data_IF_423062696360
#
_entry.id   IF_423062696360
#
_cell.length_a   1.000
_cell.length_b   1.000
_cell.length_c   1.000
_cell.angle_alpha   90.00
_cell.angle_beta   90.00
_cell.angle_gamma   90.00
#
_symmetry.space_group_name_H-M   'P 1'
#
loop_
_entity.id
_entity.type
_entity.pdbx_description
1 polymer ?
#
# COMPACT_ATOMS: atom_id res chain seq x y z
N UNK A 1 43.26 13.72 -28.53
CA UNK A 1 41.83 13.59 -28.81
C UNK A 1 41.47 14.00 -30.24
N UNK A 2 39.93 13.07 -30.82
CA UNK A 2 39.78 13.28 -31.88
C UNK A 2 38.42 14.25 -31.69
N UNK A 3 38.39 15.28 -33.30
CA UNK A 3 37.40 15.75 -33.11
C UNK A 3 35.82 15.42 -32.76
N UNK A 4 35.78 14.35 -32.96
CA UNK A 4 34.44 13.73 -32.56
C UNK A 4 34.50 13.57 -30.86
N UNK A 5 35.71 12.70 -30.12
CA UNK A 5 35.85 12.93 -29.03
C UNK A 5 35.83 13.77 -27.68
N UNK A 6 36.35 15.56 -28.60
CA UNK A 6 35.59 16.36 -28.08
C UNK A 6 34.33 16.84 -27.75
N UNK A 7 33.55 16.65 -29.45
CA UNK A 7 32.02 16.72 -29.43
C UNK A 7 31.49 16.28 -28.05
N UNK A 8 31.55 14.86 -28.20
CA UNK A 8 30.75 14.19 -26.91
C UNK A 8 31.22 14.68 -25.39
N UNK A 9 32.75 14.68 -25.33
CA UNK A 9 32.84 15.49 -24.38
C UNK A 9 32.00 17.07 -23.96
N UNK A 10 32.25 17.63 -24.85
CA UNK A 10 30.90 19.03 -24.89
C UNK A 10 29.65 18.74 -24.27
N UNK A 11 29.08 17.73 -24.91
CA UNK A 11 27.85 17.17 -25.35
C UNK A 11 27.50 16.80 -24.09
N UNK A 12 28.53 15.85 -23.33
CA UNK A 12 27.92 15.30 -21.77
C UNK A 12 28.27 16.74 -20.84
N UNK A 13 28.76 17.28 -20.40
CA UNK A 13 29.03 18.31 -20.23
C UNK A 13 28.22 19.55 -19.95
N UNK A 14 27.50 19.78 -21.42
CA UNK A 14 26.50 20.30 -21.76
C UNK A 14 25.02 19.81 -20.95
N UNK A 15 24.41 18.35 -20.83
CA UNK A 15 24.07 18.03 -20.40
C UNK A 15 23.90 17.40 -18.71
N UNK A 16 25.31 17.14 -18.69
CA UNK A 16 25.61 17.08 -17.01
C UNK A 16 25.06 18.18 -16.43
N UNK A 17 25.12 19.63 -17.08
CA UNK A 17 24.38 20.90 -16.28
C UNK A 17 23.41 20.85 -16.34
N UNK A 18 22.54 20.61 -17.47
CA UNK A 18 21.14 20.83 -17.97
C UNK A 18 20.54 19.84 -17.40
N UNK A 19 20.90 18.77 -16.83
CA UNK A 19 19.77 17.67 -15.93
C UNK A 19 19.76 18.40 -14.14
N UNK A 20 21.60 18.71 -13.97
CA UNK A 20 20.90 19.63 -12.82
C UNK A 20 20.26 20.78 -12.31
N UNK A 21 20.26 21.35 -13.00
CA UNK A 21 19.58 22.60 -13.36
C UNK A 21 18.12 22.63 -13.72
N UNK A 22 17.43 21.61 -14.52
CA UNK A 22 16.50 21.15 -14.36
C UNK A 22 15.90 20.62 -13.50
N UNK A 23 16.58 19.92 -12.30
CA UNK A 23 16.44 19.73 -11.05
C UNK A 23 15.86 18.13 -10.86
N UNK A 24 16.55 17.24 -11.71
CA UNK A 24 16.63 15.78 -11.99
C UNK A 24 17.72 15.15 -11.51
N UNK A 25 18.64 15.91 -10.54
CA UNK A 25 19.77 15.42 -9.51
C UNK A 25 19.86 16.51 -8.72
N UNK A 26 20.55 15.93 -7.73
CA UNK A 26 21.03 17.04 -6.37
C UNK A 26 22.38 16.50 -5.81
N UNK A 27 23.08 17.67 -5.59
CA UNK A 27 24.50 16.96 -4.98
C UNK A 27 25.51 16.76 -6.15
N UNK A 28 25.75 15.42 -5.75
CA UNK A 28 27.52 14.58 -6.44
C UNK A 28 26.16 13.22 -6.66
N UNK A 29 24.72 13.39 -7.21
CA UNK A 29 24.27 12.28 -7.46
C UNK A 29 23.58 12.25 -8.92
N UNK A 30 23.27 10.84 -9.56
CA UNK A 30 23.61 10.69 -10.99
C UNK A 30 25.12 10.72 -11.96
N UNK A 31 24.53 9.92 -12.89
CA UNK A 31 25.73 9.98 -13.59
C UNK A 31 25.61 9.81 -15.08
N UNK A 32 26.33 10.34 -16.10
CA UNK A 32 26.05 9.99 -17.53
C UNK A 32 27.27 9.25 -18.45
N UNK A 33 26.65 8.39 -19.40
CA UNK A 33 27.95 8.02 -20.44
C UNK A 33 27.22 8.28 -21.20
N UNK A 34 28.19 8.27 -22.49
CA UNK A 34 28.36 8.09 -23.77
C UNK A 34 29.11 6.63 -24.63
N UNK A 35 28.74 6.28 -25.21
CA UNK A 35 29.29 5.04 -26.07
C UNK A 35 30.46 5.94 -26.93
N UNK A 36 31.86 5.68 -27.29
CA UNK A 36 32.62 6.48 -28.17
C UNK A 36 33.61 4.80 -28.80
N UNK A 37 33.12 4.65 -29.91
CA UNK A 37 33.88 3.00 -30.61
C UNK A 37 34.10 2.17 -29.62
N UNK A 38 35.30 1.61 -29.24
CA UNK A 38 35.25 0.17 -28.30
C UNK A 38 35.35 0.83 -26.76
N UNK A 39 34.78 2.38 -26.70
CA UNK A 39 34.83 2.92 -24.95
C UNK A 39 34.09 3.10 -24.57
N UNK A 40 33.58 3.57 -23.32
CA UNK A 40 32.40 4.28 -23.07
C UNK A 40 33.27 5.69 -22.22
N UNK A 41 32.87 6.69 -22.42
CA UNK A 41 32.71 7.87 -21.90
C UNK A 41 31.89 7.76 -20.93
N UNK A 42 31.83 7.85 -19.44
CA UNK A 42 31.40 8.37 -18.22
C UNK A 42 32.12 9.64 -17.49
N UNK A 43 31.12 9.79 -16.22
CA UNK A 43 31.20 10.94 -15.31
C UNK A 43 31.85 10.63 -14.44
N UNK A 44 32.82 11.25 -13.58
CA UNK A 44 34.07 10.87 -12.49
C UNK A 44 33.00 10.38 -11.28
N UNK A 45 33.66 10.13 -10.75
CA UNK A 45 32.77 9.84 -9.11
C UNK A 45 33.34 11.08 -8.21
N UNK A 46 32.20 10.98 -7.22
CA UNK A 46 32.20 12.30 -6.68
C UNK A 46 32.40 13.61 -6.71
N UNK A 47 32.23 13.93 -8.17
CA UNK A 47 32.14 15.05 -9.00
C UNK A 47 30.37 15.68 -9.10
N UNK A 48 29.99 17.02 -8.70
CA UNK A 48 28.43 17.34 -8.74
C UNK A 48 28.42 17.70 -10.37
N UNK A 49 27.42 17.09 -10.83
CA UNK A 49 27.02 17.22 -12.83
C UNK A 49 26.96 18.51 -13.04
N UNK A 50 26.22 19.84 -11.88
CA UNK A 50 26.78 20.83 -11.96
C UNK A 50 28.11 21.76 -12.92
N UNK A 51 29.48 21.12 -12.44
CA UNK A 51 30.46 21.21 -12.36
C UNK A 51 31.22 20.14 -13.21
N UNK A 52 30.92 19.46 -13.68
CA UNK A 52 31.48 18.78 -15.12
C UNK A 52 31.94 19.60 -16.02
N UNK A 53 33.39 19.51 -16.43
CA UNK A 53 33.69 20.31 -17.23
C UNK A 53 33.93 18.99 -18.61
N UNK A 54 34.54 19.33 -19.87
CA UNK A 54 34.49 18.27 -20.57
C UNK A 54 35.96 17.65 -20.61
N UNK A 55 36.71 18.18 -19.45
CA UNK A 55 38.21 17.54 -19.15
C UNK A 55 38.37 16.60 -18.54
N UNK A 56 37.16 16.27 -17.44
CA UNK A 56 36.42 15.87 -16.62
C UNK A 56 36.41 14.19 -16.79
N UNK A 57 35.87 13.76 -18.02
CA UNK A 57 35.12 12.99 -18.30
C UNK A 57 36.30 11.22 -19.14
N UNK A 58 35.95 10.02 -17.61
CA UNK A 58 36.82 9.36 -17.82
C UNK A 58 36.58 8.20 -19.39
N UNK A 59 37.59 7.57 -19.91
CA UNK A 59 37.10 6.63 -21.03
C UNK A 59 37.21 5.18 -19.98
N UNK A 60 36.25 4.43 -20.29
CA UNK A 60 36.13 3.27 -19.79
C UNK A 60 36.35 2.02 -21.26
N UNK A 61 36.87 0.58 -20.50
CA UNK A 61 36.03 -0.38 -21.67
C UNK A 61 34.71 -1.17 -21.17
N UNK A 62 34.50 -1.64 -21.80
CA UNK A 62 33.06 -2.33 -21.63
C UNK A 62 33.34 -3.10 -20.34
N UNK A 63 34.04 -3.72 -19.86
CA UNK A 63 34.42 -4.18 -18.64
C UNK A 63 34.27 -3.27 -17.47
N UNK A 64 34.28 -2.03 -17.78
CA UNK A 64 34.01 -0.54 -16.75
C UNK A 64 35.20 -0.05 -16.13
N UNK A 65 37.08 -0.73 -16.64
CA UNK A 65 37.79 -0.74 -16.65
C UNK A 65 38.43 0.53 -17.02
N UNK A 66 39.46 1.88 -16.07
CA UNK A 66 39.78 3.02 -16.89
C UNK A 66 40.92 3.04 -17.76
N UNK A 67 40.59 3.25 -18.98
CA UNK A 67 41.43 3.18 -20.02
C UNK A 67 42.32 4.59 -20.20
N UNK A 68 41.35 5.72 -20.36
CA UNK A 68 42.27 7.05 -20.42
C UNK A 68 40.71 7.95 -19.70
N UNK A 69 41.91 9.75 -19.40
CA UNK A 69 41.06 10.71 -18.24
C UNK A 69 41.77 11.21 -17.49
N UNK A 70 41.82 12.13 -16.48
CA UNK A 70 42.03 12.62 -15.62
C UNK A 70 42.83 11.49 -14.44
N UNK A 71 44.07 12.05 -14.06
CA UNK A 71 44.74 10.94 -13.28
C UNK A 71 44.20 10.87 -11.87
N UNK A 72 43.88 11.79 -11.04
CA UNK A 72 43.18 12.05 -10.22
C UNK A 72 41.58 11.76 -10.20
N UNK A 73 40.94 11.67 -11.50
CA UNK A 73 39.35 11.04 -11.02
C UNK A 73 39.26 9.39 -10.86
N UNK A 74 38.29 9.05 -10.75
CA UNK A 74 37.79 7.29 -10.73
C UNK A 74 36.91 7.61 -11.55
N UNK A 75 36.15 6.38 -12.22
CA UNK A 75 34.99 6.46 -12.96
C UNK A 75 33.56 6.42 -11.61
N UNK A 76 32.47 6.71 -11.90
CA UNK A 76 31.23 6.96 -11.40
C UNK A 76 31.29 5.16 -10.88
N UNK A 77 31.00 4.87 -9.50
CA UNK A 77 30.52 3.76 -9.10
C UNK A 77 29.44 3.01 -9.77
N UNK A 78 28.48 3.78 -10.55
CA UNK A 78 27.45 3.15 -11.47
C UNK A 78 28.35 2.67 -12.67
N UNK A 79 29.65 2.45 -13.06
CA UNK A 79 30.28 1.92 -14.07
C UNK A 79 29.83 0.78 -14.28
N UNK A 80 29.43 -0.16 -13.15
CA UNK A 80 28.96 -1.46 -14.17
C UNK A 80 27.60 -1.65 -14.70
N UNK A 81 26.77 -1.08 -13.97
CA UNK A 81 25.42 -0.47 -14.42
C UNK A 81 25.61 -0.43 -15.32
N UNK A 82 26.30 0.95 -16.17
CA UNK A 82 26.11 1.13 -17.29
C UNK A 82 26.45 0.29 -18.48
N UNK A 83 28.13 -0.42 -18.29
CA UNK A 83 28.54 -1.55 -18.96
C UNK A 83 27.77 -2.28 -18.86
N UNK A 84 27.21 -2.83 -18.30
CA UNK A 84 25.84 -3.97 -18.33
C UNK A 84 25.21 -3.68 -19.49
N UNK A 85 24.41 -2.63 -19.39
CA UNK A 85 23.07 -1.94 -20.53
C UNK A 85 23.90 -2.05 -21.77
N UNK A 86 25.38 -1.19 -22.11
CA UNK A 86 25.96 -1.15 -23.29
C UNK A 86 26.45 -2.56 -23.90
N UNK A 87 26.46 -3.72 -22.99
CA UNK A 87 26.94 -5.01 -23.30
C UNK A 87 25.62 -5.92 -24.12
N UNK A 88 24.51 -5.72 -22.82
CA UNK A 88 23.30 -6.39 -23.41
C UNK A 88 22.25 -5.77 -24.69
N UNK A 89 22.54 -4.50 -24.83
CA UNK A 89 22.10 -3.31 -26.01
C UNK A 89 22.91 -2.76 -26.65
N UNK A 90 23.09 -3.24 -28.09
CA UNK A 90 24.29 -2.87 -28.78
C UNK A 90 23.82 -1.60 -29.52
N UNK A 91 22.10 -1.17 -29.38
CA UNK A 91 21.71 -0.24 -30.34
C UNK A 91 21.69 1.04 -29.10
N UNK A 92 21.80 1.07 -27.39
CA UNK A 92 21.99 1.98 -27.35
C UNK A 92 23.59 2.69 -27.05
N UNK A 93 23.68 3.70 -27.24
CA UNK A 93 24.47 4.29 -27.10
C UNK A 93 25.03 5.54 -26.14
N UNK A 94 23.95 5.90 -25.35
CA UNK A 94 23.84 6.90 -24.28
C UNK A 94 22.93 6.51 -23.19
N UNK A 95 23.77 6.50 -22.09
CA UNK A 95 22.91 6.12 -20.84
C UNK A 95 23.02 7.43 -19.53
N UNK A 96 21.43 7.72 -19.14
CA UNK A 96 22.01 9.10 -18.08
C UNK A 96 21.34 8.03 -16.30
N UNK A 97 21.95 8.38 -15.70
CA UNK A 97 21.36 7.57 -14.66
C UNK A 97 21.10 8.66 -13.72
N UNK A 98 19.62 8.98 -13.34
CA UNK A 98 19.09 10.43 -12.48
C UNK A 98 18.57 10.07 -11.49
N UNK A 99 17.89 11.25 -10.78
CA UNK A 99 17.23 11.30 -9.16
C UNK A 99 16.30 12.05 -9.18
N UNK A 100 15.20 11.96 -10.72
CA UNK A 100 14.33 12.94 -10.33
C UNK A 100 12.61 12.59 -9.40
N UNK A 101 12.54 13.68 -8.58
CA UNK A 101 11.53 13.39 -7.27
C UNK A 101 10.12 12.72 -7.61
N UNK A 102 9.90 13.05 -8.66
CA UNK A 102 8.61 12.58 -8.77
C UNK A 102 8.56 10.69 -9.30
N UNK A 103 9.52 10.85 -10.01
CA UNK A 103 9.47 9.22 -10.77
C UNK A 103 10.25 8.48 -9.40
N UNK A 104 10.60 8.78 -8.44
CA UNK A 104 11.28 8.02 -7.23
C UNK A 104 10.10 7.55 -6.45
N UNK A 105 8.98 8.72 -6.24
CA UNK A 105 7.81 7.98 -5.39
C UNK A 105 7.24 7.10 -5.68
N UNK A 106 7.06 6.37 -7.56
CA UNK A 106 7.20 5.32 -7.46
C UNK A 106 8.04 4.12 -7.61
N UNK A 107 9.55 4.69 -7.81
CA UNK A 107 10.43 3.28 -7.42
C UNK A 107 10.60 2.89 -6.13
N UNK A 108 10.53 3.86 -5.23
CA UNK A 108 10.43 3.68 -3.75
C UNK A 108 9.46 2.72 -3.22
N UNK A 109 7.82 2.97 -4.21
CA UNK A 109 7.20 1.77 -4.29
C UNK A 109 6.68 0.64 -4.65
N UNK A 110 8.04 0.31 -5.47
CA UNK A 110 8.03 -0.79 -6.50
C UNK A 110 7.13 -1.01 -7.11
N UNK A 111 6.54 0.46 -8.07
CA UNK A 111 5.18 0.41 -8.97
C UNK A 111 6.33 0.87 -10.55
N UNK A 112 5.85 0.71 -11.35
CA UNK A 112 6.33 1.55 -12.93
C UNK A 112 5.81 2.44 -12.96
N UNK A 113 5.79 3.70 -13.71
CA UNK A 113 5.14 5.14 -13.48
C UNK A 113 3.41 4.68 -14.62
N UNK A 114 2.75 5.14 -14.28
CA UNK A 114 1.44 5.12 -15.07
C UNK A 114 1.35 6.11 -16.16
N UNK A 115 1.27 5.70 -17.55
CA UNK A 115 1.25 6.30 -18.56
C UNK A 115 -0.24 7.33 -18.91
N UNK A 116 -0.39 8.56 -18.30
CA UNK A 116 -1.47 9.11 -17.85
C UNK A 116 -1.76 10.05 -19.26
N UNK A 117 -0.74 10.16 -19.98
CA UNK A 117 -1.22 10.85 -21.27
C UNK A 117 -0.28 10.07 -22.35
N UNK A 118 -0.86 10.57 -24.06
CA UNK A 118 -0.65 10.12 -24.89
C UNK A 118 0.62 10.21 -25.20
N UNK A 119 1.23 11.43 -25.22
CA UNK A 119 2.56 11.57 -25.11
C UNK A 119 3.79 10.73 -24.06
N UNK A 120 3.28 10.38 -23.27
CA UNK A 120 4.38 9.25 -22.02
C UNK A 120 3.90 7.68 -23.22
N UNK A 121 2.48 7.67 -23.44
CA UNK A 121 2.09 6.32 -23.93
C UNK A 121 3.08 5.92 -25.07
N UNK A 122 3.11 6.90 -25.96
CA UNK A 122 3.93 7.03 -27.07
C UNK A 122 5.42 7.02 -27.09
N UNK A 123 5.70 7.40 -26.42
CA UNK A 123 7.53 8.01 -26.32
C UNK A 123 8.43 7.34 -25.06
N UNK A 124 7.27 7.51 -23.83
CA UNK A 124 8.15 6.60 -22.57
C UNK A 124 8.00 5.01 -22.54
N UNK A 125 6.71 4.67 -23.28
CA UNK A 125 6.74 3.06 -23.06
C UNK A 125 6.99 2.26 -21.89
N UNK A 126 6.66 1.00 -21.49
CA UNK A 126 6.93 0.47 -20.59
C UNK A 126 7.78 1.17 -19.40
N UNK A 127 8.02 1.52 -18.57
CA UNK A 127 8.81 1.68 -17.34
C UNK A 127 8.79 0.48 -16.02
N UNK A 128 9.98 -0.55 -15.96
CA UNK A 128 10.00 -1.51 -15.42
C UNK A 128 10.95 -0.78 -14.50
N UNK A 129 10.38 -1.51 -13.41
CA UNK A 129 11.26 -1.59 -11.70
C UNK A 129 12.22 -2.39 -11.70
N UNK A 130 13.60 -2.24 -11.16
CA UNK A 130 14.60 -3.07 -10.95
C UNK A 130 14.66 -2.81 -9.44
N UNK A 131 14.58 -4.26 -8.92
CA UNK A 131 14.31 -4.71 -7.04
C UNK A 131 15.95 -3.65 -6.67
N UNK A 132 15.55 -3.17 -4.87
CA UNK A 132 17.21 -2.94 -4.81
C UNK A 132 18.26 -4.07 -4.67
N UNK A 133 19.38 -3.07 -4.78
CA UNK A 133 20.47 -4.32 -4.71
C UNK A 133 21.87 -2.74 -4.12
N UNK A 134 23.06 -2.98 -3.77
CA UNK A 134 24.11 -1.95 -2.92
C UNK A 134 24.45 -1.81 -4.69
N UNK A 135 24.34 0.05 -4.92
CA UNK A 135 25.12 1.13 -5.33
C UNK A 135 26.54 0.57 -5.92
N UNK A 136 26.70 0.61 -7.52
CA UNK A 136 27.83 -0.04 -7.75
C UNK A 136 28.19 -1.55 -7.90
N UNK A 137 27.45 -2.13 -7.15
CA UNK A 137 27.43 -3.91 -7.41
C UNK A 137 27.22 -4.24 -8.77
N UNK A 138 28.20 -5.77 -8.97
CA UNK A 138 27.88 -6.41 -10.28
C UNK A 138 26.20 -6.67 -9.50
N UNK A 139 25.60 -7.18 -8.48
CA UNK A 139 24.17 -7.28 -8.57
C UNK A 139 23.34 -6.77 -8.99
N UNK A 140 23.55 -5.37 -9.12
CA UNK A 140 22.77 -4.13 -9.17
C UNK A 140 22.75 -4.10 -11.03
N UNK A 141 23.83 -4.09 -11.52
CA UNK A 141 24.46 -4.23 -12.91
C UNK A 141 23.44 -5.32 -13.63
N UNK A 142 23.73 -7.08 -12.94
CA UNK A 142 22.96 -7.93 -13.28
C UNK A 142 21.11 -7.47 -13.36
N UNK A 143 20.78 -7.11 -12.31
CA UNK A 143 19.15 -6.92 -12.64
C UNK A 143 18.99 -5.90 -13.57
N UNK A 144 19.47 -4.87 -13.84
CA UNK A 144 19.47 -4.06 -14.53
C UNK A 144 19.26 -4.58 -16.12
N UNK A 145 20.95 -5.29 -16.56
CA UNK A 145 20.65 -6.25 -17.45
C UNK A 145 19.45 -7.07 -17.89
N UNK A 146 19.14 -7.92 -16.68
CA UNK A 146 17.80 -8.59 -17.24
C UNK A 146 16.75 -7.84 -17.23
N UNK A 147 16.48 -6.56 -16.43
CA UNK A 147 15.33 -5.77 -16.83
C UNK A 147 15.47 -5.24 -18.79
N UNK A 148 16.68 -4.78 -18.94
CA UNK A 148 16.45 -4.26 -20.18
C UNK A 148 16.38 -5.40 -21.30
N UNK A 149 16.65 -6.55 -20.59
CA UNK A 149 16.58 -7.55 -22.16
C UNK A 149 15.08 -7.63 -21.56
N UNK A 150 14.38 -8.45 -20.63
CA UNK A 150 13.01 -8.66 -20.57
C UNK A 150 12.11 -7.87 -21.41
N UNK A 151 12.43 -6.11 -21.18
CA UNK A 151 11.45 -5.38 -21.62
C UNK A 151 12.40 -4.24 -22.89
N UNK A 152 12.57 -4.82 -24.04
CA UNK A 152 13.78 -4.03 -24.97
C UNK A 152 13.03 -2.85 -25.30
N UNK A 153 11.72 -2.47 -25.10
CA UNK A 153 11.05 -1.44 -25.20
C UNK A 153 11.08 -0.62 -24.48
N UNK A 154 11.82 -0.91 -23.39
CA UNK A 154 11.85 0.07 -21.61
C UNK A 154 13.24 1.27 -22.59
N UNK A 155 12.74 2.90 -22.34
CA UNK A 155 13.41 3.47 -22.13
C UNK A 155 13.83 4.16 -21.20
N UNK A 156 13.09 3.91 -20.01
CA UNK A 156 13.55 4.46 -18.41
C UNK A 156 13.15 3.50 -17.97
N UNK A 157 13.93 2.84 -16.81
CA UNK A 157 13.86 2.15 -16.14
C UNK A 157 14.23 2.63 -14.45
N UNK A 158 12.73 2.31 -13.84
CA UNK A 158 13.13 2.73 -12.41
C UNK A 158 13.78 1.92 -11.27
N UNK A 159 14.54 2.44 -10.48
CA UNK A 159 15.72 1.46 -9.75
C UNK A 159 15.02 1.72 -8.23
N UNK A 160 14.66 0.55 -7.83
CA UNK A 160 14.06 0.60 -6.19
C UNK A 160 14.87 1.33 -5.01
N UNK A 161 14.10 2.58 -4.74
CA UNK A 161 15.10 3.03 -3.67
C UNK A 161 16.27 3.56 -3.84
N UNK A 162 16.55 4.13 -5.36
CA UNK A 162 17.72 4.59 -5.58
C UNK A 162 17.14 5.57 -6.42
N UNK A 163 16.89 5.43 -7.79
CA UNK A 163 16.73 6.09 -8.42
C UNK A 163 16.06 6.09 -10.39
N UNK A 164 16.43 6.58 -11.57
CA UNK A 164 15.96 5.73 -12.87
C UNK A 164 17.55 5.90 -13.85
N UNK A 165 17.16 5.17 -14.85
CA UNK A 165 18.18 4.92 -15.69
C UNK A 165 17.33 5.15 -17.09
N UNK A 166 17.98 6.28 -17.46
CA UNK A 166 17.36 6.38 -18.96
C UNK A 166 18.49 6.26 -20.34
N UNK A 167 17.79 5.15 -21.04
CA UNK A 167 18.38 5.11 -22.41
C UNK A 167 18.15 5.14 -23.32
N UNK A 168 19.04 5.18 -24.48
CA UNK A 168 18.76 5.75 -25.82
C UNK A 168 20.24 6.16 -26.71
N UNK A 169 20.18 6.63 -27.84
CA UNK A 169 21.00 6.66 -28.78
C UNK A 169 21.41 8.14 -29.03
N UNK A 170 21.58 8.91 -28.12
CA UNK A 170 21.77 10.21 -27.84
C UNK A 170 21.66 10.63 -26.25
N UNK A 171 22.63 11.47 -25.81
CA UNK A 171 22.39 11.94 -25.07
C UNK A 171 21.19 12.82 -24.33
N UNK A 172 21.00 13.44 -25.59
CA UNK A 172 19.51 14.35 -25.58
C UNK A 172 18.08 13.20 -25.39
N UNK A 173 18.17 11.92 -26.01
CA UNK A 173 17.26 11.59 -25.63
C UNK A 173 16.72 10.61 -25.13
N UNK A 174 18.53 10.07 -24.36
CA UNK A 174 18.03 9.86 -22.90
C UNK A 174 17.89 10.72 -21.31
N UNK A 175 17.95 12.34 -22.08
CA UNK A 175 17.91 13.12 -20.83
C UNK A 175 16.39 13.26 -21.48
N UNK A 176 15.81 13.39 -22.26
CA UNK A 176 14.14 14.33 -22.77
C UNK A 176 13.50 12.57 -22.19
N UNK A 177 13.63 11.36 -22.46
CA UNK A 177 13.25 10.64 -21.50
C UNK A 177 12.77 10.43 -20.31
N UNK A 178 13.94 11.10 -19.66
CA UNK A 178 14.31 10.92 -18.52
C UNK A 178 13.23 12.51 -17.46
N UNK A 179 13.03 13.29 -18.50
CA UNK A 179 12.30 14.90 -18.16
C UNK A 179 10.54 14.68 -18.29
N UNK A 180 10.38 13.52 -19.82
CA UNK A 180 9.23 13.10 -19.70
C UNK A 180 8.75 12.21 -18.74
N UNK A 181 10.16 10.99 -18.03
CA UNK A 181 9.44 10.45 -17.44
C UNK A 181 9.07 11.13 -16.11
N UNK A 182 9.47 12.42 -15.38
CA UNK A 182 9.42 13.12 -14.26
C UNK A 182 8.00 14.14 -14.22
N UNK A 183 7.48 14.37 -15.55
CA UNK A 183 6.45 14.86 -15.82
C UNK A 183 5.41 14.21 -15.92
N UNK A 184 5.38 12.78 -16.02
CA UNK A 184 4.39 11.70 -16.33
C UNK A 184 4.17 11.32 -15.24
N UNK A 185 5.12 11.14 -14.10
CA UNK A 185 5.33 10.63 -12.91
C UNK A 185 4.45 11.63 -12.02
N UNK A 186 5.06 13.13 -11.76
CA UNK A 186 4.45 14.10 -11.34
C UNK A 186 2.80 14.86 -11.98
N UNK A 187 2.67 13.82 -13.20
CA UNK A 187 0.93 13.96 -13.37
C UNK A 187 -0.36 12.90 -12.44
N UNK A 188 0.68 11.70 -12.98
CA UNK A 188 -0.06 10.54 -12.14
C UNK A 188 0.26 10.94 -10.72
N UNK A 189 1.09 10.80 -9.85
CA UNK A 189 0.87 11.28 -8.69
C UNK A 189 -0.51 12.35 -8.40
N UNK A 190 -0.13 13.47 -9.19
CA UNK A 190 -1.25 14.09 -9.03
C UNK A 190 -2.54 14.23 -9.16
N UNK A 191 -2.91 13.35 -10.05
CA UNK A 191 -4.35 12.67 -10.71
C UNK A 191 -4.84 11.27 -9.27
N UNK A 192 -3.39 10.95 -8.44
CA UNK A 192 -3.85 9.73 -7.61
C UNK A 192 -4.12 10.49 -6.41
N UNK A 193 -3.88 12.02 -5.85
CA UNK A 193 -4.42 12.77 -5.02
C UNK A 193 -5.71 13.49 -4.78
N UNK A 194 -5.93 13.67 -6.65
CA UNK A 194 -7.24 14.70 -6.76
C UNK A 194 -8.32 13.29 -7.21
N UNK A 195 -8.23 12.58 -7.52
CA UNK A 195 -8.83 11.53 -8.01
C UNK A 195 -9.31 10.39 -6.97
N UNK A 196 -9.09 10.78 -5.71
CA UNK A 196 -9.01 9.85 -4.39
C UNK A 196 -8.79 8.52 -5.09
N UNK A 197 -7.75 7.70 -5.66
CA UNK A 197 -7.81 6.20 -6.12
C UNK A 197 -8.92 5.72 -6.26
N UNK A 198 -9.79 5.92 -7.87
CA UNK A 198 -10.95 5.57 -7.83
C UNK A 198 -10.91 3.75 -8.09
N UNK A 199 -9.82 2.98 -7.57
CA UNK A 199 -10.30 1.41 -7.73
C UNK A 199 -10.16 1.06 -5.94
N UNK A 200 -10.03 1.80 -4.72
CA UNK A 200 -10.82 1.12 -3.97
C UNK A 200 -12.05 0.36 -3.70
N UNK A 201 -12.16 -0.83 -3.74
CA UNK A 201 -13.11 -1.56 -3.93
C UNK A 201 -13.43 -1.68 -1.91
N UNK A 202 -14.91 -1.20 -2.01
CA UNK A 202 -15.68 -0.95 -0.70
C UNK A 202 -16.02 -2.53 -0.82
N UNK A 203 -15.98 -2.84 0.07
CA UNK A 203 -16.54 -4.15 0.89
C UNK A 203 -17.42 -3.91 2.02
N UNK A 204 -18.90 -4.12 1.74
CA UNK A 204 -19.78 -3.56 2.83
C UNK A 204 -19.92 -5.51 3.35
N UNK A 205 -19.40 -5.39 4.85
CA UNK A 205 -19.30 -6.44 5.89
C UNK A 205 -20.43 -5.93 6.77
N UNK A 206 -21.33 -5.36 6.46
CA UNK A 206 -22.37 -5.04 8.09
C UNK A 206 -23.72 -6.38 7.25
N UNK A 207 -24.46 -6.86 7.59
CA UNK A 207 -25.58 -7.52 7.76
C UNK A 207 -26.29 -6.21 7.49
N UNK A 208 -27.75 -6.82 7.17
CA UNK A 208 -28.70 -5.79 6.63
C UNK A 208 -29.69 -6.11 7.83
N UNK A 209 -29.70 -4.81 8.41
CA UNK A 209 -31.14 -4.99 9.37
C UNK A 209 -32.35 -5.34 9.19
N UNK A 210 -32.84 -5.85 9.74
CA UNK A 210 -34.01 -7.10 9.53
C UNK A 210 -34.81 -7.20 10.09
N UNK A 211 -36.38 -7.03 10.39
CA UNK A 211 -37.22 -7.28 11.70
C UNK A 211 -37.61 -9.34 11.43
N UNK A 212 -37.00 -10.58 10.38
CA UNK A 212 -37.01 -11.15 10.59
C UNK A 212 -35.59 -11.83 10.84
N UNK A 213 -34.59 -10.85 11.35
CA UNK A 213 -32.72 -11.15 11.48
C UNK A 213 -32.52 -12.00 12.28
N UNK A 214 -31.64 -12.74 12.54
CA UNK A 214 -31.07 -13.29 13.95
C UNK A 214 -30.65 -12.21 14.87
N UNK A 215 -31.65 -12.33 16.05
CA UNK A 215 -30.68 -11.64 17.29
C UNK A 215 -30.57 -12.37 18.53
N UNK A 216 -29.65 -11.94 18.84
CA UNK A 216 -29.51 -12.91 20.21
C UNK A 216 -30.42 -12.84 21.26
N UNK A 217 -30.91 -14.33 21.93
CA UNK A 217 -31.53 -14.73 22.55
C UNK A 217 -32.31 -14.09 23.78
N UNK A 218 -33.42 -12.90 23.83
CA UNK A 218 -33.15 -12.02 25.29
C UNK A 218 -33.42 -10.44 24.80
N UNK A 219 -32.93 -10.60 23.51
CA UNK A 219 -32.27 -9.22 22.70
C UNK A 219 -33.63 -8.79 22.57
N UNK A 220 -34.36 -6.96 22.22
CA UNK A 220 -35.54 -6.78 21.57
C UNK A 220 -34.85 -6.54 19.79
N UNK A 221 -36.35 -7.10 19.33
CA UNK A 221 -36.54 -6.65 18.02
C UNK A 221 -36.25 -5.55 17.08
N UNK A 222 -35.92 -5.51 15.88
CA UNK A 222 -35.97 -4.11 14.98
C UNK A 222 -37.31 -4.62 14.65
N UNK A 223 -38.05 -3.18 15.18
CA UNK A 223 -39.28 -2.72 14.36
C UNK A 223 -39.27 -1.45 13.87
N UNK A 224 -40.08 -1.28 12.72
CA UNK A 224 -39.97 -0.34 11.98
C UNK A 224 -41.73 -0.22 11.89
N UNK A 225 -41.61 1.14 11.71
CA UNK A 225 -43.32 1.43 12.03
C UNK A 225 -43.55 3.02 10.82
N UNK A 226 -44.46 2.71 9.83
CA UNK A 226 -44.33 3.87 8.79
C UNK A 226 -45.42 4.73 9.36
N UNK A 227 -44.89 5.79 10.09
CA UNK A 227 -46.15 6.70 11.07
C UNK A 227 -46.33 7.84 9.74
N UNK A 228 -45.34 8.10 8.90
CA UNK A 228 -46.27 8.90 7.87
C UNK A 228 -45.51 8.06 6.35
N UNK A 229 -46.54 8.48 5.48
CA UNK A 229 -46.67 8.09 4.05
C UNK A 229 -47.35 9.12 3.01
N UNK A 230 -46.32 9.10 1.83
CA UNK A 230 -46.58 9.82 0.83
C UNK A 230 -47.95 9.29 0.14
N UNK A 231 -48.38 7.85 -0.08
CA UNK A 231 -49.35 7.01 -0.18
C UNK A 231 -50.46 7.47 0.30
N UNK A 232 -50.64 7.98 1.65
CA UNK A 232 -51.44 8.11 2.84
C UNK A 232 -52.00 10.01 2.48
N UNK A 233 -51.01 10.56 1.32
CA UNK A 233 -50.78 12.13 1.18
C UNK A 233 -50.45 13.03 2.24
N UNK A 234 -49.51 12.34 2.82
CA UNK A 234 -47.97 12.84 3.79
C UNK A 234 -46.96 13.71 2.65
N UNK A 235 -46.56 15.02 3.00
CA UNK A 235 -45.59 15.23 2.06
C UNK A 235 -44.30 14.51 2.23
N UNK A 236 -43.93 13.69 3.00
CA UNK A 236 -42.93 12.79 3.05
C UNK A 236 -43.34 11.13 3.75
N UNK A 237 -42.50 10.45 3.68
CA UNK A 237 -42.28 8.67 4.32
C UNK A 237 -41.24 9.13 5.47
N UNK A 238 -42.04 9.01 6.69
CA UNK A 238 -41.43 9.10 7.56
C UNK A 238 -41.70 7.39 8.72
N UNK A 239 -40.49 6.56 9.06
CA UNK A 239 -40.25 5.43 9.87
C UNK A 239 -40.13 6.06 11.10
N UNK A 240 -40.53 5.38 12.19
CA UNK A 240 -39.83 5.41 13.31
C UNK A 240 -39.35 3.74 13.23
N UNK A 241 -37.94 3.74 13.96
CA UNK A 241 -37.02 2.40 14.53
C UNK A 241 -37.27 2.18 15.81
N UNK A 242 -37.10 1.57 16.45
CA UNK A 242 -36.68 0.69 17.30
C UNK A 242 -36.32 -0.76 17.86
N UNK A 243 -35.20 -0.79 18.35
CA UNK A 243 -33.73 -1.66 18.03
C UNK A 243 -32.85 -1.83 19.22
N UNK A 244 -31.99 -2.99 19.35
CA UNK A 244 -31.60 -3.08 20.81
C UNK A 244 -30.13 -2.48 19.97
N UNK A 245 -29.08 -1.76 20.84
CA UNK A 245 -27.98 -1.66 20.92
C UNK A 245 -26.93 -2.62 20.08
N UNK A 246 -27.37 -3.75 20.40
CA UNK A 246 -26.73 -5.26 19.89
C UNK A 246 -27.58 -5.57 18.74
N UNK A 247 -28.10 -5.00 17.98
CA UNK A 247 -28.50 -5.46 16.60
C UNK A 247 -27.75 -5.42 15.72
N UNK A 248 -27.66 -6.31 14.88
CA UNK A 248 -26.88 -6.53 13.69
C UNK A 248 -25.21 -6.24 13.65
N UNK A 249 -24.64 -6.31 12.84
CA UNK A 249 -23.57 -5.33 13.02
C UNK A 249 -23.40 -4.47 13.80
N UNK A 250 -22.64 -4.66 14.88
CA UNK A 250 -22.62 -3.40 15.80
C UNK A 250 -20.86 -3.28 16.46
N UNK A 251 -21.09 -2.48 17.27
CA UNK A 251 -19.94 -2.27 18.37
C UNK A 251 -20.63 -2.29 19.61
N UNK A 252 -19.49 -3.12 20.55
CA UNK A 252 -19.73 -2.81 22.07
C UNK A 252 -18.62 -2.20 22.64
N UNK A 253 -19.29 -1.26 23.73
CA UNK A 253 -18.36 -0.35 24.43
C UNK A 253 -18.08 -1.28 25.56
N UNK A 254 -17.42 -0.57 26.57
CA UNK A 254 -16.47 -1.38 27.81
C UNK A 254 -18.28 -1.34 29.12
N UNK A 255 -18.56 0.34 28.78
CA UNK A 255 -20.15 -0.47 29.95
C UNK A 255 -21.30 -1.58 29.48
N UNK A 256 -20.89 -2.27 28.41
CA UNK A 256 -21.46 -3.40 28.25
C UNK A 256 -21.38 -4.54 29.09
N UNK A 257 -20.50 -4.55 29.37
CA UNK A 257 -19.99 -5.64 30.49
C UNK A 257 -19.24 -5.41 31.82
N UNK A 258 -18.83 -4.02 31.72
CA UNK A 258 -17.94 -3.13 32.91
C UNK A 258 -18.86 -2.34 33.42
N UNK A 259 -19.23 -2.46 34.59
CA UNK A 259 -19.96 -1.47 35.34
C UNK A 259 -19.43 -0.31 35.82
N UNK A 260 -19.83 0.97 35.31
CA UNK A 260 -18.92 1.68 35.37
C UNK A 260 -18.51 2.31 34.16
N UNK A 261 -18.03 1.18 33.12
CA UNK A 261 -17.32 1.54 32.11
C UNK A 261 -17.51 2.69 30.82
N UNK A 262 -16.47 3.25 30.22
CA UNK A 262 -16.94 4.20 29.37
C UNK A 262 -17.92 3.84 28.49
N UNK A 263 -18.72 4.50 27.72
CA UNK A 263 -19.85 4.29 27.11
C UNK A 263 -19.42 4.84 25.61
N UNK A 264 -20.25 4.11 24.22
CA UNK A 264 -19.43 4.14 22.88
C UNK A 264 -19.24 5.45 22.75
N UNK A 265 -19.68 6.72 22.74
CA UNK A 265 -19.58 7.91 22.22
C UNK A 265 -17.89 8.66 23.11
N UNK A 266 -17.56 7.90 24.38
CA UNK A 266 -16.12 8.11 25.22
C UNK A 266 -15.32 7.29 24.97
N UNK A 267 -15.56 6.46 23.70
CA UNK A 267 -14.31 5.67 22.93
C UNK A 267 -14.06 6.17 21.91
N UNK A 268 -12.45 6.24 21.87
CA UNK A 268 -11.61 7.12 20.76
C UNK A 268 -11.97 6.10 19.00
N UNK A 269 -12.43 6.72 18.56
CA UNK A 269 -12.76 6.41 16.65
C UNK A 269 -11.68 6.18 16.10
N UNK A 270 -10.21 5.83 16.55
CA UNK A 270 -9.06 5.22 16.11
C UNK A 270 -8.86 3.72 16.23
N UNK A 271 -9.80 3.30 17.28
CA UNK A 271 -10.02 1.92 17.68
C UNK A 271 -10.91 1.23 16.85
N UNK A 272 -11.82 1.85 15.95
CA UNK A 272 -12.63 1.35 15.18
C UNK A 272 -12.28 1.98 13.20
N UNK A 273 -11.30 2.42 12.95
CA UNK A 273 -11.29 2.80 11.77
C UNK A 273 -9.68 3.03 11.62
N UNK A 274 -9.01 2.40 10.54
CA UNK A 274 -7.20 2.18 10.34
C UNK A 274 -7.41 0.37 9.62
N UNK A 275 -5.80 0.28 9.80
CA UNK A 275 -5.63 -0.94 9.49
C UNK A 275 -5.92 -1.86 10.33
N UNK A 276 -6.61 -3.26 9.35
CA UNK A 276 -7.56 -4.46 9.74
C UNK A 276 -6.66 -5.39 9.23
N UNK A 277 -6.55 -6.65 9.91
CA UNK A 277 -5.87 -7.86 9.55
C UNK A 277 -7.30 -8.94 9.28
N UNK A 278 -7.41 -9.61 8.23
CA UNK A 278 -8.67 -10.96 8.12
C UNK A 278 -8.04 -11.85 8.57
N UNK A 279 -8.66 -12.55 9.53
CA UNK A 279 -7.77 -13.99 9.19
C UNK A 279 -8.75 -15.49 9.23
N UNK A 280 -8.37 -15.99 8.31
CA UNK A 280 -9.33 -17.23 8.11
C UNK A 280 -9.11 -18.35 9.08
N UNK A 281 -10.42 -18.36 9.82
CA UNK A 281 -10.01 -19.03 10.90
C UNK A 281 -11.47 -20.34 10.67
N UNK A 282 -12.07 -20.39 9.72
CA UNK A 282 -12.85 -21.71 8.84
C UNK A 282 -12.52 -22.82 9.71
N UNK A 283 -13.89 -23.89 9.33
CA UNK A 283 -13.56 -25.28 10.46
C UNK A 283 -13.27 -25.03 11.79
N UNK A 284 -12.89 -24.32 12.72
CA UNK A 284 -12.82 -24.08 13.61
C UNK A 284 -14.11 -24.03 14.51
N UNK A 285 -14.24 -24.83 16.02
CA UNK A 285 -15.52 -25.17 16.88
C UNK A 285 -15.58 -23.40 17.70
N UNK A 286 -13.72 -23.87 18.05
CA UNK A 286 -13.28 -22.51 18.87
C UNK A 286 -12.27 -22.07 18.44
N UNK A 287 -12.10 -20.61 18.87
CA UNK A 287 -10.96 -19.95 18.22
C UNK A 287 -9.69 -19.70 19.56
N UNK A 288 -9.08 -20.87 19.54
CA UNK A 288 -7.62 -20.97 20.52
C UNK A 288 -6.75 -20.10 20.49
N UNK A 289 -5.89 -20.19 21.44
CA UNK A 289 -4.41 -19.42 21.27
C UNK A 289 -3.41 -20.15 20.43
N UNK A 290 -3.97 -21.30 20.05
CA UNK A 290 -3.07 -21.73 19.27
C UNK A 290 -3.17 -21.76 17.63
N UNK A 291 -4.57 -21.51 16.94
CA UNK A 291 -4.76 -21.00 16.20
C UNK A 291 -4.34 -19.38 15.90
N UNK A 292 -4.61 -19.16 16.97
CA UNK A 292 -4.05 -17.09 16.64
C UNK A 292 -2.88 -16.90 16.39
N UNK A 293 -1.82 -18.32 17.05
CA UNK A 293 -0.49 -18.01 16.89
C UNK A 293 0.30 -18.61 15.81
N UNK A 294 -0.59 -18.75 15.23
CA UNK A 294 -0.05 -18.72 13.40
C UNK A 294 -0.43 -18.03 12.49
N UNK A 295 -0.97 -16.83 13.36
CA UNK A 295 -0.96 -15.55 12.33
C UNK A 295 0.13 -14.56 13.11
N UNK A 296 0.84 -13.38 11.81
CA UNK A 296 1.53 -12.29 12.65
C UNK A 296 0.33 -11.61 12.87
N UNK A 297 0.20 -10.98 14.77
CA UNK A 297 -0.33 -10.26 14.93
C UNK A 297 0.26 -9.15 15.77
N UNK A 298 0.07 -7.71 15.47
CA UNK A 298 0.70 -6.80 16.21
C UNK A 298 0.00 -5.89 17.41
N UNK A 299 1.19 -5.27 17.89
CA UNK A 299 -0.01 -4.49 18.98
C UNK A 299 -0.33 -3.01 18.14
N UNK A 300 -1.39 -2.63 18.28
CA UNK A 300 -2.86 -1.73 17.72
C UNK A 300 -3.66 -2.66 16.47
N UNK A 301 -2.97 -3.24 16.34
CA UNK A 301 -4.20 -4.26 14.94
C UNK A 301 -5.77 -4.39 14.98
N UNK A 302 -5.95 -3.96 14.36
CA UNK A 302 -7.74 -4.60 14.35
C UNK A 302 -7.77 -5.94 13.81
N UNK A 303 -8.35 -6.88 14.26
CA UNK A 303 -8.35 -8.41 13.86
C UNK A 303 -9.79 -8.44 13.84
N UNK A 304 -10.18 -9.00 12.27
CA UNK A 304 -11.37 -9.58 11.76
C UNK A 304 -11.17 -10.95 11.91
N UNK A 305 -12.32 -11.96 12.35
CA UNK A 305 -12.20 -13.42 12.45
C UNK A 305 -13.33 -13.84 11.42
N UNK A 306 -13.16 -14.12 10.34
CA UNK A 306 -13.46 -14.93 9.20
C UNK A 306 -13.61 -16.39 9.67
N UNK A 307 -15.19 -16.73 10.21
CA UNK A 307 -15.43 -18.34 10.50
C UNK A 307 -16.33 -18.46 9.27
N UNK A 308 -17.13 -19.81 9.59
CA UNK A 308 -18.18 -20.51 9.17
C UNK A 308 -19.52 -19.95 9.80
N UNK A 309 -19.09 -18.46 10.55
CA UNK A 309 -20.67 -18.01 11.22
C UNK A 309 -20.85 -16.77 10.63
N UNK A 310 -20.43 -16.27 9.36
CA UNK A 310 -20.56 -15.80 8.42
C UNK A 310 -21.95 -16.40 7.39
N UNK A 311 -22.03 -18.05 6.85
CA UNK A 311 -22.90 -18.80 6.31
C UNK A 311 -23.89 -19.12 7.24
N UNK A 312 -23.99 -18.76 8.85
CA UNK A 312 -25.38 -18.77 9.86
C UNK A 312 -26.19 -17.54 9.48
N UNK A 313 -25.47 -16.57 8.99
CA UNK A 313 -26.78 -16.16 8.33
C UNK A 313 -27.53 -16.16 7.41
N UNK A 314 -27.87 -17.02 6.57
CA UNK A 314 -28.73 -17.84 5.96
C UNK A 314 -29.53 -18.89 6.05
N UNK A 315 -29.00 -19.04 8.01
CA UNK A 315 -29.81 -20.63 8.47
C UNK A 315 -31.08 -19.97 8.93
N UNK A 316 -32.23 -20.77 9.15
CA UNK A 316 -33.00 -20.44 9.84
C UNK A 316 -32.79 -20.06 11.58
N UNK A 317 -33.60 -18.88 11.92
CA UNK A 317 -33.52 -18.79 13.78
C UNK A 317 -31.84 -18.98 14.07
N UNK A 318 -31.39 -18.40 15.37
CA UNK A 318 -30.44 -18.13 15.88
C UNK A 318 -29.94 -19.53 16.12
N UNK A 319 -28.52 -20.03 15.52
CA UNK A 319 -27.70 -20.79 15.42
C UNK A 319 -26.87 -20.35 16.63
N UNK A 320 -26.88 -21.49 17.80
CA UNK A 320 -26.32 -21.55 18.81
C UNK A 320 -25.00 -22.61 18.90
N UNK A 321 -24.72 -23.00 18.17
CA UNK A 321 -23.24 -23.25 18.11
C UNK A 321 -22.27 -23.09 16.86
N UNK A 322 -22.16 -21.79 17.14
CA UNK A 322 -21.48 -20.61 16.73
C UNK A 322 -19.92 -20.59 16.93
N UNK A 323 -18.80 -20.61 16.52
CA UNK A 323 -17.68 -20.19 16.83
C UNK A 323 -17.56 -19.31 17.42
N UNK A 324 -16.65 -19.31 18.43
CA UNK A 324 -16.18 -18.63 19.68
C UNK A 324 -14.92 -18.26 20.12
N UNK A 325 -14.93 -17.53 20.85
CA UNK A 325 -13.06 -16.90 21.19
C UNK A 325 -12.97 -17.64 22.39
N UNK A 326 -12.56 -18.60 23.03
CA UNK A 326 -12.21 -19.17 24.14
C UNK A 326 -10.86 -18.04 25.13
N UNK A 327 -11.17 -18.43 26.15
CA UNK A 327 -10.65 -17.34 27.13
C UNK A 327 -9.02 -17.43 27.15
N UNK A 328 -7.98 -18.33 26.44
CA UNK A 328 -6.32 -18.47 26.20
C UNK A 328 -6.08 -17.45 25.49
N UNK A 329 -7.25 -17.61 23.89
CA UNK A 329 -6.85 -16.80 22.89
C UNK A 329 -7.56 -15.21 23.28
N UNK A 330 -8.33 -15.04 23.99
CA UNK A 330 -8.50 -13.56 24.75
C UNK A 330 -7.52 -13.32 25.38
N UNK A 331 -6.47 -13.70 26.28
CA UNK A 331 -5.55 -13.74 26.99
C UNK A 331 -4.71 -13.66 25.95
N UNK A 332 -4.24 -14.20 24.92
CA UNK A 332 -3.19 -13.77 24.13
C UNK A 332 -3.53 -12.51 23.54
N UNK A 333 -4.44 -12.07 22.82
CA UNK A 333 -4.76 -11.01 22.14
C UNK A 333 -4.66 -9.92 22.88
N UNK A 334 -4.85 -9.91 24.49
CA UNK A 334 -4.36 -8.83 25.15
C UNK A 334 -2.68 -9.17 25.49
N UNK A 335 -2.03 -9.79 25.61
CA UNK A 335 -1.11 -9.69 25.51
C UNK A 335 -0.15 -9.18 24.42
N UNK A 336 -0.84 -9.31 23.38
CA UNK A 336 -0.46 -8.31 21.82
C UNK A 336 -0.86 -7.30 21.82
N UNK A 337 -1.44 -6.86 22.64
CA UNK A 337 -2.46 -5.52 22.62
C UNK A 337 -3.23 -5.08 21.41
N UNK A 338 -3.76 -6.13 20.94
CA UNK A 338 -4.78 -5.47 19.47
C UNK A 338 -5.82 -4.39 20.10
N UNK A 339 -6.11 -3.79 19.71
CA UNK A 339 -7.19 -2.30 19.95
C UNK A 339 -8.61 -3.09 19.87
N UNK A 340 -8.58 -3.78 18.95
CA UNK A 340 -10.27 -3.99 18.45
C UNK A 340 -9.85 -5.49 17.62
N UNK A 341 -11.10 -6.41 18.00
CA UNK A 341 -11.48 -7.77 17.14
C UNK A 341 -12.78 -7.61 16.83
N UNK A 342 -13.10 -8.13 15.43
CA UNK A 342 -14.42 -8.22 15.08
C UNK A 342 -14.65 -10.30 14.84
N UNK A 343 -16.29 -10.28 15.41
CA UNK A 343 -16.66 -11.13 15.23
C UNK A 343 -17.55 -11.62 13.77
N UNK A 344 -17.63 -12.48 12.72
CA UNK A 344 -18.84 -12.72 11.86
C UNK A 344 -19.92 -13.22 12.45
N UNK A 345 -20.23 -13.03 13.57
CA UNK A 345 -21.49 -13.68 14.25
C UNK A 345 -21.99 -12.79 15.49
N UNK A 346 -23.09 -13.08 16.37
CA UNK A 346 -23.77 -12.03 17.06
C UNK A 346 -23.15 -12.45 18.59
N UNK A 347 -22.07 -13.12 18.79
CA UNK A 347 -21.29 -12.82 19.98
C UNK A 347 -19.62 -13.39 19.26
N UNK A 348 -18.85 -13.26 20.50
CA UNK A 348 -17.53 -13.33 20.71
C UNK A 348 -17.71 -14.41 21.92
N UNK A 349 -18.15 -14.62 22.66
CA UNK A 349 -18.38 -15.87 23.73
C UNK A 349 -19.27 -16.78 23.36
N UNK A 350 -19.40 -18.54 24.20
CA UNK A 350 -19.71 -19.46 23.97
C UNK A 350 -21.20 -19.03 24.30
N UNK A 351 -22.24 -19.44 23.37
CA UNK A 351 -23.50 -19.77 23.76
C UNK A 351 -23.48 -20.50 25.11
N UNK A 352 -24.95 -19.86 26.33
CA UNK A 352 -24.50 -19.95 27.21
C UNK A 352 -23.79 -20.37 28.31
N UNK A 353 -22.90 -18.66 27.85
CA UNK A 353 -21.93 -18.48 28.81
C UNK A 353 -22.75 -17.88 30.50
N UNK A 354 -22.05 -17.97 31.64
CA UNK A 354 -22.67 -17.37 32.42
C UNK A 354 -22.04 -16.24 33.09
N UNK A 355 -20.89 -16.14 32.73
CA UNK A 355 -19.10 -15.66 33.21
C UNK A 355 -18.81 -14.31 32.51
N UNK A 356 -19.28 -14.72 31.31
CA UNK A 356 -18.88 -13.53 30.24
C UNK A 356 -17.38 -13.37 30.41
N UNK A 357 -16.62 -13.65 30.64
CA UNK A 357 -15.26 -13.97 30.70
C UNK A 357 -14.24 -13.19 29.73
N UNK A 358 -14.78 -13.33 28.60
CA UNK A 358 -14.19 -12.75 27.14
C UNK A 358 -14.21 -11.23 27.13
N UNK A 359 -15.63 -11.07 27.08
CA UNK A 359 -16.09 -9.83 26.79
C UNK A 359 -15.24 -8.94 28.09
N UNK A 360 -15.50 -9.59 29.38
CA UNK A 360 -15.06 -8.67 30.55
C UNK A 360 -13.52 -8.30 29.94
N UNK A 361 -12.76 -9.76 29.79
CA UNK A 361 -11.30 -9.80 29.96
C UNK A 361 -11.01 -8.40 28.68
N UNK A 362 -11.68 -8.78 27.93
CA UNK A 362 -11.17 -7.86 26.48
C UNK A 362 -11.23 -6.48 26.52
N UNK A 363 -12.88 -6.32 27.40
CA UNK A 363 -13.57 -4.59 26.92
C UNK A 363 -12.71 -4.19 28.40
N UNK A 364 -12.14 -4.82 29.67
CA UNK A 364 -11.72 -4.75 30.98
C UNK A 364 -10.36 -4.10 30.50
N UNK A 365 -9.57 -4.29 29.53
CA UNK A 365 -8.66 -4.08 28.64
C UNK A 365 -8.43 -3.04 27.72
N UNK A 366 -9.78 -2.15 27.73
CA UNK A 366 -10.06 -1.40 26.42
C UNK A 366 -9.69 -1.93 25.12
N UNK A 367 -9.94 -3.03 24.98
CA UNK A 367 -10.06 -3.46 23.14
C UNK A 367 -11.47 -3.96 23.15
N UNK A 368 -11.60 -3.26 21.91
CA UNK A 368 -13.45 -3.01 21.46
C UNK A 368 -13.48 -4.29 20.82
N UNK A 369 -14.97 -4.58 20.79
CA UNK A 369 -15.70 -5.48 20.27
C UNK A 369 -16.41 -5.45 19.02
N UNK A 370 -16.49 -5.82 17.85
CA UNK A 370 -17.25 -5.82 16.77
C UNK A 370 -18.00 -6.88 16.29
N UNK A 371 -18.98 -7.15 16.59
CA UNK A 371 -19.86 -7.97 15.95
C UNK A 371 -20.82 -8.14 15.19
N UNK A 372 -21.23 -9.53 14.63
CA UNK A 372 -22.47 -9.03 13.77
C UNK A 372 -22.07 -8.95 12.21
N UNK A 373 -20.34 -9.44 11.93
CA UNK A 373 -19.76 -9.40 10.57
C UNK A 373 -20.51 -10.16 9.87
N UNK A 374 -20.23 -10.07 8.12
CA UNK A 374 -20.52 -11.04 6.90
C UNK A 374 -19.43 -10.44 6.30
N UNK A 375 -18.35 -11.87 6.74
CA UNK A 375 -17.28 -12.09 5.86
C UNK A 375 -16.95 -13.23 5.09
N UNK A 376 -18.26 -13.45 4.58
CA UNK A 376 -18.51 -15.17 3.68
C UNK A 376 -17.53 -14.14 1.98
N UNK A 377 -17.58 -13.15 1.49
CA UNK A 377 -16.86 -13.00 0.00
C UNK A 377 -15.38 -12.42 0.31
N UNK A 378 -15.15 -12.26 2.26
CA UNK A 378 -14.05 -11.52 2.00
C UNK A 378 -12.80 -12.34 2.32
N UNK A 379 -11.77 -12.36 1.01
CA UNK A 379 -10.20 -13.05 1.53
C UNK A 379 -9.62 -12.60 2.61
N UNK A 380 -8.79 -13.61 2.95
CA UNK A 380 -8.02 -13.19 4.02
C UNK A 380 -6.78 -12.53 3.84
N UNK A 381 -6.10 -11.19 4.83
CA UNK A 381 -4.89 -10.51 4.53
C UNK A 381 -5.69 -9.19 5.15
N UNK A 382 -4.30 -8.43 4.46
CA UNK A 382 -4.72 -6.89 5.10
C UNK A 382 -5.45 -5.70 4.36
N UNK A 383 -6.43 -5.20 5.25
CA UNK A 383 -7.37 -4.25 4.45
C UNK A 383 -7.30 -2.88 5.94
N UNK A 384 -7.75 -1.54 4.80
CA UNK A 384 -8.61 -0.60 5.67
C UNK A 384 -10.32 -1.10 6.35
N UNK A 385 -10.40 -0.96 7.78
CA UNK A 385 -11.50 -0.99 8.32
C UNK A 385 -11.96 0.62 8.14
N UNK A 386 -13.55 0.64 8.12
CA UNK A 386 -14.56 1.77 9.29
C UNK A 386 -15.46 1.28 9.39
N UNK A 387 -15.65 1.15 10.68
CA UNK A 387 -16.83 0.48 11.15
C UNK A 387 -17.01 1.40 12.63
N UNK A 388 -17.92 2.24 12.06
CA UNK A 388 -18.14 3.65 12.98
C UNK A 388 -19.63 3.31 13.08
N UNK A 389 -20.03 3.36 14.87
CA UNK A 389 -21.44 3.19 15.16
C UNK A 389 -22.19 4.42 15.09
N UNK A 390 -23.14 4.60 15.36
CA UNK A 390 -24.13 5.84 16.12
C UNK A 390 -23.66 6.65 16.93
N UNK A 391 -23.38 8.02 17.10
CA UNK A 391 -23.09 8.41 18.28
C UNK A 391 -24.14 8.68 19.21
N UNK A 392 -24.70 7.86 20.12
CA UNK A 392 -25.46 7.83 20.82
C UNK A 392 -24.77 7.95 22.22
N UNK A 393 -25.88 8.76 23.14
CA UNK A 393 -25.09 8.87 24.66
C UNK A 393 -25.55 7.97 25.88
N UNK A 394 -24.83 7.39 26.13
CA UNK A 394 -25.31 6.50 27.26
C UNK A 394 -25.26 5.43 27.39
N UNK A 395 -25.17 4.86 25.92
CA UNK A 395 -25.09 3.76 25.69
C UNK A 395 -23.85 2.64 25.61
N UNK A 396 -24.40 1.29 25.86
CA UNK A 396 -23.51 0.30 26.13
C UNK A 396 -23.00 -0.45 24.55
N UNK A 397 -23.23 0.16 23.35
CA UNK A 397 -22.98 -0.33 22.01
C UNK A 397 -23.99 0.40 21.42
N UNK A 398 -23.70 0.34 19.61
CA UNK A 398 -24.84 0.82 18.95
C UNK A 398 -24.29 -0.20 17.43
N UNK A 399 -25.45 0.04 16.34
CA UNK A 399 -25.26 -0.43 15.09
C UNK A 399 -24.40 0.37 14.28
N UNK A 400 -23.39 -0.34 13.52
CA UNK A 400 -23.20 0.52 12.55
C UNK A 400 -22.70 0.01 11.46
N UNK A 401 -22.07 0.40 10.15
CA UNK A 401 -21.98 0.79 8.99
C UNK A 401 -20.32 -0.32 9.13
N UNK A 402 -19.75 -1.60 8.64
CA UNK A 402 -18.62 -1.60 8.68
C UNK A 402 -18.32 -1.93 7.43
N UNK A 403 -17.37 -1.40 7.00
CA UNK A 403 -16.73 -1.61 5.45
C UNK A 403 -15.17 -1.70 5.49
N UNK A 404 -14.92 -2.69 4.04
CA UNK A 404 -12.98 -2.76 4.20
C UNK A 404 -12.56 -2.18 2.78
N UNK A 405 -11.51 -1.70 2.88
CA UNK A 405 -11.49 -0.91 1.59
C UNK A 405 -9.69 -1.68 1.33
N UNK A 406 -9.54 -2.30 0.21
CA UNK A 406 -8.43 -2.41 -0.73
C UNK A 406 -8.25 -1.28 -1.79
#
# INVERSE_FOLDING_TARGET
MSATERQLREELAHYCQFVYHRGLVTGTGGNLSVRFGDRVLITPSAVSLRECAPEDFIAVDFDGHKVAGPEHYIPSKEVYLHTAVYQARPDVDAISHLHPPNCIVFAVRNRSIPLVTITAEVRLGPTPVVPEAPSGSQKLANLVRDAVLACPEAQLILLERHGVLAIGKTLRDTVDVADLGEDTARVAHQLSLAIGDHQRRVWDISVADRADMHIYPGDPPLEATQVRAIARGDAANLTHLSLGAHTGTHVDAPAHFIDGGPTLEQVPLDCMVGPAQVLDLRGLAAIDAAALRRHEIHAGDIILFRTDNSERWQKPGFQKDFTYVTRDAAEYLVERRVKTIGMDYLSIEQFGSKTFEVHKLLLGRGILIIEGLDLCEIAAGPYLLSCLPLKLEHVDGAPARAVLMR
#
